data_IF_530994981926
#
_entry.id   IF_530994981926
#
_cell.length_a   1.000
_cell.length_b   1.000
_cell.length_c   1.000
_cell.angle_alpha   90.00
_cell.angle_beta   90.00
_cell.angle_gamma   90.00
#
_symmetry.space_group_name_H-M   'P 1'
#
loop_
_entity.id
_entity.type
_entity.pdbx_description
1 polymer ?
#
# COMPACT_ATOMS: atom_id res chain seq x y z
N UNK A 1 -4.18 -12.60 -18.02
CA UNK A 1 -2.81 -13.18 -17.76
C UNK A 1 -3.07 -13.87 -16.17
N UNK A 2 -3.14 -15.28 -15.88
CA UNK A 2 -3.56 -15.41 -14.12
C UNK A 2 -2.66 -16.75 -14.42
N UNK A 3 -1.22 -16.70 -13.30
CA UNK A 3 -0.79 -17.73 -12.87
C UNK A 3 -0.38 -18.13 -11.35
N UNK A 4 -0.10 -19.42 -11.20
CA UNK A 4 -0.21 -19.32 -10.20
C UNK A 4 1.52 -20.05 -9.83
N UNK A 5 1.58 -20.54 -8.48
CA UNK A 5 3.11 -20.64 -7.44
C UNK A 5 4.14 -20.02 -8.60
N UNK A 6 4.67 -19.29 -8.78
CA UNK A 6 5.69 -19.11 -9.66
C UNK A 6 6.34 -17.64 -8.94
N UNK A 7 7.36 -16.96 -9.27
CA UNK A 7 8.84 -15.95 -8.98
C UNK A 7 8.69 -15.27 -10.00
N UNK A 8 8.81 -13.81 -10.06
CA UNK A 8 9.08 -13.02 -10.82
C UNK A 8 10.48 -13.11 -10.50
N UNK A 9 11.44 -12.51 -11.76
CA UNK A 9 12.73 -12.96 -11.33
C UNK A 9 13.47 -11.58 -11.83
N UNK A 10 14.79 -10.88 -11.16
CA UNK A 10 14.75 -10.09 -11.93
C UNK A 10 14.21 -8.63 -10.78
N UNK A 11 13.95 -9.01 -9.59
CA UNK A 11 13.73 -8.27 -8.32
C UNK A 11 13.07 -8.91 -7.01
N UNK A 12 14.22 -8.46 -5.50
CA UNK A 12 13.15 -9.14 -4.53
C UNK A 12 12.57 -7.79 -3.95
N UNK A 13 11.59 -7.85 -3.62
CA UNK A 13 10.12 -6.74 -3.49
C UNK A 13 10.29 -6.78 -2.17
N UNK A 14 10.89 -8.11 -1.10
CA UNK A 14 10.74 -8.21 0.17
C UNK A 14 11.95 -7.41 0.38
N UNK A 15 13.04 -7.63 0.36
CA UNK A 15 13.95 -6.91 0.01
C UNK A 15 14.21 -5.53 0.13
N UNK A 16 13.64 -5.02 -0.81
CA UNK A 16 13.41 -3.57 -1.53
C UNK A 16 12.75 -2.99 -0.10
N UNK A 17 11.65 -3.44 0.19
CA UNK A 17 10.73 -3.32 1.26
C UNK A 17 11.28 -2.63 2.61
N UNK A 18 12.31 -4.12 2.82
CA UNK A 18 12.94 -4.35 4.25
C UNK A 18 13.86 -3.39 4.51
N UNK A 19 14.59 -3.16 3.01
CA UNK A 19 15.68 -1.56 3.33
C UNK A 19 15.11 -0.37 3.12
N UNK A 20 13.77 -0.13 2.90
CA UNK A 20 12.80 0.58 3.14
C UNK A 20 12.70 1.59 4.12
N UNK A 21 12.26 0.23 5.40
CA UNK A 21 12.11 0.39 6.63
C UNK A 21 13.55 0.84 7.43
N UNK A 22 14.70 0.30 7.18
CA UNK A 22 15.62 0.92 7.56
C UNK A 22 16.16 2.25 7.35
N UNK A 23 15.60 2.66 6.43
CA UNK A 23 15.61 4.23 5.61
C UNK A 23 14.14 4.81 6.58
N UNK A 24 13.11 4.76 6.91
CA UNK A 24 11.96 4.99 7.56
C UNK A 24 12.04 5.07 8.93
N UNK A 25 12.90 4.59 9.35
CA UNK A 25 13.29 4.80 11.13
C UNK A 25 13.85 5.66 10.93
N UNK A 26 15.04 6.14 9.93
CA UNK A 26 16.11 7.27 9.84
C UNK A 26 15.70 8.71 9.64
N UNK A 27 14.25 8.61 8.68
CA UNK A 27 14.07 9.94 8.10
C UNK A 27 14.03 10.81 8.68
N UNK A 28 14.73 11.78 8.79
CA UNK A 28 14.74 13.14 8.99
C UNK A 28 13.64 14.59 8.41
N UNK A 29 13.35 13.63 7.01
CA UNK A 29 12.33 14.49 5.71
C UNK A 29 12.89 14.80 4.90
N UNK A 30 14.30 14.73 4.51
CA UNK A 30 15.39 15.05 3.22
C UNK A 30 16.15 13.88 2.89
N UNK A 31 15.51 12.76 2.86
CA UNK A 31 16.52 11.58 2.49
C UNK A 31 16.02 11.54 0.91
N UNK A 32 17.53 11.08 0.12
CA UNK A 32 17.17 10.83 -1.03
C UNK A 32 16.38 9.30 -1.44
N UNK A 33 16.31 9.30 -2.73
CA UNK A 33 15.33 8.49 -3.57
C UNK A 33 16.74 7.10 -3.22
N UNK A 34 16.12 5.87 -3.07
CA UNK A 34 16.56 4.78 -2.82
C UNK A 34 16.84 3.73 -4.64
N UNK A 35 17.65 3.72 -4.84
CA UNK A 35 17.90 3.25 -5.82
C UNK A 35 19.16 2.10 -5.94
N UNK A 36 18.63 1.17 -7.04
CA UNK A 36 19.79 0.09 -7.08
C UNK A 36 19.31 -0.67 -8.43
N UNK A 37 20.45 -1.52 -8.59
CA UNK A 37 20.19 -2.55 -10.36
C UNK A 37 19.23 -3.66 -9.17
N UNK A 38 18.71 -4.83 -10.04
CA UNK A 38 18.12 -6.16 -9.72
C UNK A 38 19.22 -7.08 -9.77
N UNK A 39 19.86 -7.63 -9.10
CA UNK A 39 20.34 -8.99 -9.47
C UNK A 39 20.18 -9.89 -10.21
N UNK A 40 20.38 -10.60 -11.04
CA UNK A 40 20.04 -12.05 -11.70
C UNK A 40 19.88 -12.68 -11.01
N UNK A 41 19.93 -12.88 -9.62
CA UNK A 41 19.15 -14.15 -8.45
C UNK A 41 18.52 -13.46 -8.07
N UNK A 42 17.89 -12.46 -7.80
CA UNK A 42 16.83 -11.78 -7.38
C UNK A 42 15.52 -11.91 -7.47
N UNK A 43 14.68 -12.66 -6.85
CA UNK A 43 13.24 -13.20 -7.38
C UNK A 43 12.06 -12.67 -6.30
N UNK A 44 10.92 -12.46 -6.90
CA UNK A 44 9.76 -12.38 -5.62
C UNK A 44 8.70 -13.57 -6.06
N UNK A 45 8.85 -14.67 -5.21
CA UNK A 45 7.80 -15.83 -5.19
C UNK A 45 6.29 -15.03 -5.18
N UNK A 46 5.70 -15.86 -5.34
CA UNK A 46 4.07 -15.63 -5.35
C UNK A 46 3.03 -16.51 -5.45
N UNK A 47 2.22 -16.82 -5.36
CA UNK A 47 0.96 -18.07 -5.16
C UNK A 47 0.09 -17.60 -6.30
N UNK A 48 -0.15 -16.63 -6.33
CA UNK A 48 -0.90 -15.81 -7.53
C UNK A 48 -0.75 -14.67 -8.32
N UNK A 49 -0.87 -14.33 -9.54
CA UNK A 49 -0.76 -13.16 -10.25
C UNK A 49 -1.77 -13.34 -11.31
N UNK A 50 -2.36 -11.89 -11.19
CA UNK A 50 -3.25 -11.43 -12.09
C UNK A 50 -2.58 -10.36 -12.63
N UNK A 51 -2.94 -10.17 -14.19
CA UNK A 51 -2.88 -9.04 -14.98
C UNK A 51 -3.70 -8.73 -16.67
N UNK A 52 -4.47 -7.71 -16.45
CA UNK A 52 -4.51 -7.83 -17.93
C UNK A 52 -3.75 -6.20 -19.26
N UNK A 53 -3.29 -6.71 -19.52
CA UNK A 53 -2.74 -5.94 -20.70
C UNK A 53 -3.13 -5.57 -22.14
N UNK A 54 -3.03 -4.50 -22.58
CA UNK A 54 -3.94 -3.83 -23.99
C UNK A 54 -2.37 -3.27 -24.75
N UNK A 55 -2.21 -4.44 -25.85
CA UNK A 55 -1.35 -4.36 -26.46
C UNK A 55 -1.40 -3.33 -27.81
N UNK A 56 -0.12 -2.41 -27.97
CA UNK A 56 -0.07 -1.76 -29.35
C UNK A 56 1.09 -1.45 -29.52
N UNK A 57 1.37 -1.48 -31.13
CA UNK A 57 2.90 -1.01 -31.16
C UNK A 57 3.98 -1.40 -30.49
N UNK A 58 3.94 -3.15 -29.73
CA UNK A 58 4.75 -3.59 -29.09
C UNK A 58 4.98 -3.33 -27.34
N UNK A 59 4.43 -2.38 -27.15
CA UNK A 59 3.72 -2.08 -25.98
C UNK A 59 2.81 -3.10 -25.55
N UNK A 60 3.25 -3.48 -24.48
CA UNK A 60 2.12 -3.76 -23.19
C UNK A 60 1.69 -2.89 -21.85
N UNK A 61 0.35 -2.64 -22.61
CA UNK A 61 0.24 -1.82 -20.77
C UNK A 61 -0.97 -2.34 -20.09
N UNK A 62 -0.49 -2.05 -18.60
CA UNK A 62 -1.06 -2.60 -17.56
C UNK A 62 -1.68 -1.59 -16.61
N UNK A 63 -2.76 -2.05 -15.47
CA UNK A 63 -3.42 -1.06 -15.12
C UNK A 63 -3.69 -1.28 -13.86
N UNK A 64 -3.81 -2.87 -13.97
CA UNK A 64 -4.60 -3.97 -12.88
C UNK A 64 -3.82 -5.43 -12.18
N UNK A 65 -2.45 -5.29 -12.69
CA UNK A 65 -1.55 -6.31 -11.98
C UNK A 65 -1.84 -6.39 -10.56
N UNK A 66 -2.18 -7.60 -10.03
CA UNK A 66 -2.08 -7.99 -8.92
C UNK A 66 -1.27 -9.47 -8.43
N UNK A 67 -0.32 -9.89 -7.40
CA UNK A 67 0.18 -10.35 -6.96
C UNK A 67 0.04 -10.78 -5.25
N UNK A 68 -0.30 -11.70 -5.40
CA UNK A 68 -0.09 -12.31 -4.00
C UNK A 68 1.14 -13.26 -3.62
N UNK A 69 2.00 -13.02 -2.61
CA UNK A 69 2.59 -13.76 -1.89
C UNK A 69 2.74 -13.69 -0.60
N UNK A 70 3.47 -14.87 -0.12
CA UNK A 70 3.06 -15.24 1.45
C UNK A 70 3.42 -14.09 2.42
N UNK A 71 4.15 -13.22 1.87
CA UNK A 71 4.76 -11.53 2.92
C UNK A 71 4.03 -10.32 2.47
N UNK A 72 3.86 -10.63 1.09
CA UNK A 72 3.53 -9.42 0.80
C UNK A 72 1.90 -9.23 -0.54
N UNK A 73 1.55 -8.65 -1.06
CA UNK A 73 0.24 -8.04 -1.58
C UNK A 73 0.89 -6.82 -2.48
N UNK A 74 1.27 -6.84 -3.54
CA UNK A 74 1.43 -6.21 -4.76
C UNK A 74 0.66 -5.79 -5.84
N UNK A 75 0.31 -4.48 -6.04
CA UNK A 75 -0.30 -4.21 -7.12
C UNK A 75 0.35 -3.15 -7.84
N UNK A 76 0.12 -3.62 -9.16
CA UNK A 76 0.79 -2.68 -9.99
C UNK A 76 0.19 -1.81 -11.48
N UNK A 77 0.94 -1.14 -12.03
CA UNK A 77 0.39 -0.31 -13.02
C UNK A 77 2.14 -0.09 -13.97
N UNK A 78 1.93 -0.34 -15.09
CA UNK A 78 2.72 0.48 -16.26
C UNK A 78 3.04 0.20 -17.68
N UNK A 79 3.89 -0.18 -18.27
CA UNK A 79 4.40 -0.47 -19.52
C UNK A 79 5.42 -1.62 -19.71
N UNK A 80 5.29 -2.07 -20.70
CA UNK A 80 6.03 -3.31 -20.87
C UNK A 80 6.54 -3.57 -22.37
N UNK A 81 7.90 -2.64 -22.70
CA UNK A 81 7.61 -2.67 -24.24
C UNK A 81 8.79 -3.95 -24.85
N UNK A 82 7.61 -4.67 -25.42
CA UNK A 82 8.17 -5.96 -26.02
C UNK A 82 9.15 -6.09 -26.60
N UNK A 83 9.19 -4.39 -27.73
CA UNK A 83 10.03 -4.49 -28.93
C UNK A 83 11.66 -3.99 -28.41
N UNK A 84 11.59 -3.37 -27.47
CA UNK A 84 12.82 -2.73 -26.76
C UNK A 84 13.31 -3.19 -25.95
N UNK A 85 12.71 -4.48 -25.20
CA UNK A 85 12.91 -5.04 -24.09
C UNK A 85 12.97 -4.47 -22.53
N UNK A 86 11.75 -3.82 -22.41
CA UNK A 86 12.25 -2.36 -21.45
C UNK A 86 11.22 -2.25 -20.63
N UNK A 87 10.89 -2.22 -19.34
CA UNK A 87 10.11 -1.83 -18.42
C UNK A 87 10.29 -0.63 -17.53
N UNK A 88 9.14 0.14 -17.89
CA UNK A 88 8.75 1.20 -17.19
C UNK A 88 7.39 0.71 -15.83
N UNK A 89 7.43 0.24 -14.77
CA UNK A 89 6.31 -0.04 -13.71
C UNK A 89 6.65 0.79 -12.56
N UNK A 90 5.63 0.71 -12.46
CA UNK A 90 5.36 1.16 -10.65
C UNK A 90 4.23 -0.28 -9.89
N UNK A 91 4.98 -0.51 -9.05
CA UNK A 91 4.92 -1.65 -8.11
C UNK A 91 4.41 -1.13 -6.37
N UNK A 92 3.42 -1.33 -6.19
CA UNK A 92 3.18 -1.07 -4.89
C UNK A 92 3.24 -2.19 -3.52
N UNK A 93 3.79 -2.46 -3.24
CA UNK A 93 4.10 -3.70 -2.55
C UNK A 93 3.73 -3.22 -1.12
N UNK A 94 2.41 -4.13 -0.31
CA UNK A 94 1.99 -3.74 0.81
C UNK A 94 2.24 -5.15 1.60
N UNK A 95 2.58 -4.64 2.89
CA UNK A 95 3.03 -6.34 4.05
C UNK A 95 2.14 -6.57 4.44
N UNK A 96 1.85 -7.97 4.45
CA UNK A 96 0.28 -8.44 4.97
C UNK A 96 0.39 -8.64 6.53
N UNK A 97 -0.88 -8.09 7.19
CA UNK A 97 -1.10 -8.03 8.74
C UNK A 97 -1.15 -9.15 9.45
N UNK A 98 -1.26 -10.09 8.69
CA UNK A 98 -2.24 -11.64 9.27
C UNK A 98 -0.89 -12.08 9.76
N UNK A 99 1.01 -11.76 9.74
CA UNK A 99 1.81 -12.71 10.46
C UNK A 99 2.22 -12.73 11.13
N UNK A 100 1.60 -12.36 12.22
CA UNK A 100 2.72 -12.62 13.51
C UNK A 100 3.81 -13.58 13.73
N UNK A 101 4.97 -13.12 13.77
CA UNK A 101 6.53 -14.04 13.95
C UNK A 101 6.95 -14.04 13.00
N UNK A 102 6.15 -14.22 11.63
CA UNK A 102 6.63 -15.02 10.48
C UNK A 102 8.15 -13.89 9.82
N UNK A 103 8.18 -12.60 9.81
CA UNK A 103 8.64 -11.39 9.31
C UNK A 103 9.49 -10.75 9.44
N UNK A 104 10.16 -11.25 10.78
CA UNK A 104 10.88 -10.44 12.13
C UNK A 104 9.79 -9.38 11.94
N UNK A 105 10.91 -8.21 13.47
CA UNK A 105 11.07 -7.16 13.85
C UNK A 105 10.34 -6.27 12.71
N UNK A 106 11.58 -6.09 11.56
CA UNK A 106 11.06 -5.31 10.32
C UNK A 106 9.59 -4.64 9.80
N UNK A 107 9.58 -6.19 9.28
CA UNK A 107 8.43 -6.47 8.46
C UNK A 107 6.75 -5.88 9.79
N UNK A 108 6.95 -6.31 10.76
CA UNK A 108 6.20 -6.20 11.97
C UNK A 108 5.68 -4.52 11.41
N UNK A 109 6.63 -3.37 12.05
CA UNK A 109 7.02 -2.56 11.71
C UNK A 109 6.03 -1.56 10.36
N UNK A 110 5.98 -2.58 9.08
CA UNK A 110 5.99 -1.97 7.97
C UNK A 110 4.07 -2.69 7.62
N UNK A 111 3.55 -3.08 8.77
CA UNK A 111 2.43 -4.12 8.23
C UNK A 111 1.37 -2.98 7.98
N UNK A 112 0.50 -3.47 6.91
CA UNK A 112 -0.47 -2.32 6.25
C UNK A 112 0.29 -1.10 5.65
N UNK A 113 1.58 -0.94 5.43
CA UNK A 113 2.06 -0.20 4.94
C UNK A 113 2.11 -0.83 3.55
N UNK A 114 2.22 0.48 2.93
CA UNK A 114 2.45 0.08 1.03
C UNK A 114 3.68 1.23 0.44
N UNK A 115 4.35 0.39 -0.33
CA UNK A 115 5.64 1.07 -0.04
C UNK A 115 5.72 0.88 -2.09
N UNK A 116 5.80 2.02 -2.48
CA UNK A 116 6.01 2.15 -3.99
C UNK A 116 7.40 2.09 -4.44
N UNK A 117 7.49 0.90 -5.50
CA UNK A 117 8.86 0.66 -5.84
C UNK A 117 8.65 0.84 -7.88
N UNK A 118 9.40 2.17 -7.86
CA UNK A 118 9.26 2.27 -9.55
C UNK A 118 10.66 1.43 -9.82
N UNK A 119 10.56 0.35 -11.23
CA UNK A 119 11.17 -0.43 -12.27
C UNK A 119 10.86 0.04 -13.35
N UNK A 120 12.36 0.25 -13.30
CA UNK A 120 12.44 0.69 -15.13
C UNK A 120 14.09 0.39 -15.88
N UNK A 121 14.23 0.35 -16.77
CA UNK A 121 15.44 -0.20 -17.27
C UNK A 121 15.10 -1.50 -18.48
N UNK A 122 15.93 -2.00 -19.33
CA UNK A 122 16.19 -3.04 -19.81
C UNK A 122 15.91 -4.28 -18.81
N UNK A 123 15.31 -5.44 -19.77
CA UNK A 123 14.78 -6.69 -18.73
C UNK A 123 16.31 -7.24 -18.23
N UNK A 124 17.51 -7.29 -18.77
CA UNK A 124 18.23 -7.88 -18.33
C UNK A 124 19.36 -6.88 -17.50
N UNK A 125 19.18 -5.35 -17.15
CA UNK A 125 19.72 -4.46 -16.07
C UNK A 125 18.56 -3.65 -15.97
N UNK A 126 17.48 -4.29 -15.11
CA UNK A 126 16.58 -3.84 -14.42
C UNK A 126 17.15 -2.59 -12.94
N UNK A 127 16.97 -1.30 -12.95
CA UNK A 127 16.48 -0.80 -12.41
C UNK A 127 15.27 -0.32 -11.30
N UNK A 128 15.66 -0.40 -9.83
CA UNK A 128 14.81 0.30 -9.01
C UNK A 128 15.04 1.33 -8.12
N UNK A 129 14.03 1.76 -8.28
CA UNK A 129 13.95 2.79 -6.92
C UNK A 129 12.66 3.03 -6.24
N UNK A 130 12.71 3.69 -5.08
CA UNK A 130 11.88 4.18 -4.08
C UNK A 130 12.11 5.53 -3.34
N UNK A 131 11.06 6.10 -3.71
CA UNK A 131 10.85 7.66 -3.08
C UNK A 131 10.37 7.48 -1.83
N UNK A 132 10.84 7.70 -0.73
CA UNK A 132 11.18 8.11 0.55
C UNK A 132 10.24 9.15 0.70
N UNK A 133 10.61 10.59 0.84
CA UNK A 133 9.82 11.28 0.94
C UNK A 133 8.36 11.81 0.14
N UNK A 134 8.08 10.74 -0.93
CA UNK A 134 6.90 10.62 -1.22
C UNK A 134 6.04 9.60 -0.33
N UNK A 135 6.94 8.71 0.02
CA UNK A 135 5.90 7.90 1.14
C UNK A 135 5.51 8.11 2.28
N UNK A 136 6.56 9.18 3.23
CA UNK A 136 6.21 9.64 4.24
C UNK A 136 5.15 10.85 4.45
N UNK A 137 5.04 11.31 3.08
CA UNK A 137 4.01 12.26 2.66
C UNK A 137 2.28 11.30 2.77
N UNK A 138 2.60 10.80 2.30
CA UNK A 138 1.33 9.45 1.99
C UNK A 138 0.98 8.86 3.60
N UNK A 139 2.44 8.45 3.68
CA UNK A 139 1.99 8.02 5.50
C UNK A 139 1.32 8.94 6.37
N UNK A 140 1.96 10.35 6.44
CA UNK A 140 1.50 11.20 6.93
C UNK A 140 0.20 11.66 6.95
N UNK A 141 -0.41 11.93 5.26
CA UNK A 141 -1.78 12.01 4.93
C UNK A 141 -3.00 10.84 5.19
N UNK A 142 -1.94 9.59 5.14
CA UNK A 142 -3.51 8.24 5.83
C UNK A 142 -3.27 8.43 7.26
N UNK A 143 -2.58 8.88 8.34
CA UNK A 143 -2.74 9.04 9.58
C UNK A 143 -3.77 10.69 9.63
N UNK A 144 -3.78 11.20 9.11
CA UNK A 144 -4.42 12.50 8.74
C UNK A 144 -6.03 12.15 8.61
N UNK A 145 -6.00 11.56 7.79
CA UNK A 145 -7.48 11.16 7.29
C UNK A 145 -8.23 10.00 8.16
N UNK A 146 -7.36 8.89 8.74
CA UNK A 146 -8.00 8.40 9.75
C UNK A 146 -8.21 8.55 10.75
N UNK A 147 -7.58 9.68 11.92
CA UNK A 147 -8.14 10.40 12.57
C UNK A 147 -8.94 11.94 12.60
N UNK A 148 -8.87 12.09 10.93
CA UNK A 148 -10.19 12.96 10.38
C UNK A 148 -11.56 11.88 10.54
N UNK A 149 -11.36 10.94 10.10
CA UNK A 149 -12.86 10.33 9.74
C UNK A 149 -12.91 9.67 11.65
N UNK A 150 -12.13 9.21 12.46
CA UNK A 150 -12.07 8.53 13.90
C UNK A 150 -13.10 10.42 14.52
N UNK A 151 -12.55 11.32 14.19
CA UNK A 151 -12.95 12.91 14.47
C UNK A 151 -14.30 12.94 14.31
N UNK A 152 -14.69 12.37 13.01
CA UNK A 152 -16.21 12.62 12.47
C UNK A 152 -17.25 11.54 13.36
N UNK A 153 -16.28 9.87 13.66
CA UNK A 153 -17.18 9.17 13.63
C UNK A 153 -17.49 9.47 15.21
N UNK A 154 -16.94 10.37 16.51
CA UNK A 154 -16.87 10.60 18.00
C UNK A 154 -17.95 11.85 18.20
N UNK A 155 -17.49 12.59 16.75
CA UNK A 155 -18.84 14.09 16.82
C UNK A 155 -19.96 13.15 16.28
N UNK A 156 -20.54 12.60 15.55
CA UNK A 156 -21.78 11.84 15.63
C UNK A 156 -22.19 11.36 16.56
N UNK A 157 -21.41 10.25 16.78
CA UNK A 157 -21.73 9.58 18.56
C UNK A 157 -22.22 10.78 19.28
N UNK A 158 -21.89 11.69 19.82
CA UNK A 158 -22.08 13.08 20.37
C UNK A 158 -23.13 13.32 20.30
N UNK A 159 -23.12 13.95 19.09
CA UNK A 159 -24.51 14.45 18.47
C UNK A 159 -25.50 13.70 18.88
N UNK A 160 -25.38 12.34 18.45
CA UNK A 160 -26.58 11.46 18.60
C UNK A 160 -27.48 11.00 20.14
N UNK A 161 -26.46 10.96 20.79
CA UNK A 161 -26.57 10.72 22.24
C UNK A 161 -27.19 11.80 23.03
N UNK A 162 -26.73 13.66 22.73
CA UNK A 162 -27.15 14.71 23.27
C UNK A 162 -28.85 14.72 22.40
N UNK A 163 -28.77 14.48 20.96
CA UNK A 163 -30.34 14.20 20.83
C UNK A 163 -30.97 13.56 21.81
N UNK A 164 -30.81 12.50 22.00
CA UNK A 164 -31.26 11.49 22.82
C UNK A 164 -31.70 11.87 24.18
N UNK A 165 -30.92 12.79 24.80
CA UNK A 165 -30.94 12.97 26.26
C UNK A 165 -32.22 14.29 25.59
N UNK A 166 -31.58 15.04 24.82
CA UNK A 166 -33.15 16.26 24.77
C UNK A 166 -34.29 15.86 24.05
N UNK A 167 -34.46 14.40 23.77
CA UNK A 167 -35.91 13.67 23.48
C UNK A 167 -36.36 13.10 24.68
N UNK A 168 -35.63 12.82 25.83
CA UNK A 168 -35.70 12.35 27.01
C UNK A 168 -36.59 13.53 27.96
N UNK A 169 -35.62 14.79 28.08
CA UNK A 169 -36.00 15.64 29.03
C UNK A 169 -36.97 16.42 28.38
N UNK A 170 -37.49 16.29 26.93
CA UNK A 170 -38.82 16.88 26.41
C UNK A 170 -40.15 16.08 26.42
N UNK A 171 -39.94 14.67 26.77
CA UNK A 171 -40.83 13.36 27.15
C UNK A 171 -41.28 13.12 28.59
N UNK A 172 -40.20 13.85 28.91
CA UNK A 172 -40.52 13.69 30.64
C UNK A 172 -41.49 15.40 31.06
N UNK A 173 -40.64 16.60 30.61
CA UNK A 173 -41.46 17.92 30.77
C UNK A 173 -43.09 17.91 30.47
N UNK A 174 -43.28 17.37 29.04
CA UNK A 174 -44.87 16.76 28.52
C UNK A 174 -45.45 15.75 29.15
N UNK A 175 -44.76 14.82 29.86
CA UNK A 175 -45.74 13.79 30.92
C UNK A 175 -46.28 14.80 32.10
N UNK A 176 -45.49 15.17 32.84
CA UNK A 176 -44.88 16.62 33.95
C UNK A 176 -46.20 17.63 33.35
N UNK A 177 -46.44 18.43 32.07
CA UNK A 177 -47.67 18.85 31.87
C UNK A 177 -49.24 18.22 31.66
N UNK A 178 -49.12 17.30 31.05
CA UNK A 178 -50.36 16.33 31.00
C UNK A 178 -51.24 15.98 31.98
N UNK A 179 -50.44 15.49 33.07
CA UNK A 179 -50.48 14.58 34.04
C UNK A 179 -50.98 14.68 36.07
N UNK A 180 -51.90 16.53 35.31
CA UNK A 180 -52.75 17.36 36.19
C UNK A 180 -54.43 17.54 36.04
#
# INVERSE_FOLDING_TARGET
LELRDGAVRGVNLAQAVRTAKARIGELRGNEPAQQGQAGGDEKTDFSEMTASFKVANGVAHNEDLSIKSPLLRIAGSGDVNLADERLDYLARTTVVQSLQGQGGPELQALRGLTVPVKLSGPFGDLGWRIDFSGMARELAQQKIDEKKEEVRAQAKKSIDEQKGKVQEQLQEKLKGLLGR
#
